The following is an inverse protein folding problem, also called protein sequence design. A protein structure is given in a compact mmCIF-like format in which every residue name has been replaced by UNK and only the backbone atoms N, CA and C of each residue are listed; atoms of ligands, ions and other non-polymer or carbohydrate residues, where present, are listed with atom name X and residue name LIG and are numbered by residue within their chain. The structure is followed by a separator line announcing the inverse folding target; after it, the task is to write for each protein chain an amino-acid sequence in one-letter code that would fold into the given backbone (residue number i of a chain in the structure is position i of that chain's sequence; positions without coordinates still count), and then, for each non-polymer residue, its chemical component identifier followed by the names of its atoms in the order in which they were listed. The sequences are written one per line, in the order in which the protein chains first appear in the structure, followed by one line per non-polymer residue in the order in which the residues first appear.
data_IF_404592929579
#
_entry.id   IF_404592929579
#
_cell.length_a   1.000
_cell.length_b   1.000
_cell.length_c   1.000
_cell.angle_alpha   90.00
_cell.angle_beta   90.00
_cell.angle_gamma   90.00
#
_symmetry.space_group_name_H-M   'P 1'
#
loop_
_entity.id
_entity.type
_entity.pdbx_description
1 polymer ?
#
# COMPACT_ATOMS: atom_id res chain seq x y z
N UNK A 1 10.54 -2.87 5.11
CA UNK A 1 10.43 -1.25 5.71
C UNK A 1 9.99 -1.42 7.05
N UNK A 2 10.14 -0.60 7.85
CA UNK A 2 9.47 -0.32 9.51
C UNK A 2 9.59 0.47 10.44
N UNK A 3 8.30 1.13 10.42
CA UNK A 3 8.48 2.19 11.49
C UNK A 3 7.73 3.48 11.09
N UNK A 4 6.54 4.06 11.14
CA UNK A 4 5.93 5.30 10.95
C UNK A 4 4.18 4.52 9.78
N UNK A 5 4.79 3.17 9.08
CA UNK A 5 3.32 2.88 8.66
C UNK A 5 2.08 2.74 9.20
N UNK A 6 1.20 3.45 8.41
CA UNK A 6 -0.06 3.67 8.63
C UNK A 6 -0.97 3.15 7.69
N UNK A 7 -2.36 2.66 7.84
CA UNK A 7 -3.36 2.40 6.18
C UNK A 7 -3.21 3.65 5.60
N UNK A 8 -2.90 4.59 6.18
CA UNK A 8 -3.05 6.16 5.15
C UNK A 8 -1.91 5.63 4.13
N UNK A 9 -0.98 5.54 4.72
CA UNK A 9 0.43 6.03 3.79
C UNK A 9 1.24 4.57 3.07
N UNK A 10 0.60 3.28 3.78
CA UNK A 10 1.89 2.18 3.48
C UNK A 10 1.54 1.98 1.85
N UNK A 11 0.19 2.42 1.25
CA UNK A 11 0.45 1.99 -0.49
C UNK A 11 1.22 2.81 -1.12
N UNK A 12 1.50 4.01 -0.76
CA UNK A 12 2.45 5.10 -1.17
C UNK A 12 3.74 4.27 -0.79
N UNK A 13 4.11 3.91 0.14
CA UNK A 13 5.24 3.59 0.87
C UNK A 13 5.53 2.19 0.08
N UNK A 14 5.40 1.29 -0.21
CA UNK A 14 5.11 0.26 -1.24
C UNK A 14 5.09 0.35 -2.01
N UNK A 15 4.87 1.53 -3.14
CA UNK A 15 4.90 2.02 -4.55
C UNK A 15 6.17 2.25 -4.64
N UNK A 16 6.64 3.58 -4.36
CA UNK A 16 7.87 4.39 -4.34
C UNK A 16 9.25 3.63 -3.55
N UNK A 17 9.00 2.93 -2.89
CA UNK A 17 10.39 1.37 -2.47
C UNK A 17 10.54 0.32 -2.88
N UNK A 18 9.38 -0.43 -3.24
CA UNK A 18 9.41 -1.52 -3.77
C UNK A 18 9.62 -2.37 -2.82
N UNK A 19 9.74 -2.53 -1.21
CA UNK A 19 9.80 -3.05 -0.46
C UNK A 19 9.72 -4.78 -0.88
N UNK A 20 10.61 -5.68 -0.39
CA UNK A 20 10.54 -7.10 -0.31
C UNK A 20 9.33 -7.41 1.18
N UNK A 21 9.13 -6.58 2.22
CA UNK A 21 8.23 -6.72 2.81
C UNK A 21 7.84 -5.21 3.80
N UNK A 22 6.77 -5.30 4.59
CA UNK A 22 6.64 -4.02 5.32
C UNK A 22 6.06 -4.83 6.35
N UNK A 23 6.70 -3.97 7.86
CA UNK A 23 6.34 -4.50 9.16
C UNK A 23 5.85 -3.18 9.67
N UNK A 24 4.51 -3.46 10.72
CA UNK A 24 3.80 -2.20 11.31
C UNK A 24 3.61 -2.74 12.59
N UNK A 25 3.44 -1.87 13.60
CA UNK A 25 3.26 -2.28 14.87
C UNK A 25 2.04 -0.94 15.52
N UNK A 26 2.60 0.12 15.88
CA UNK A 26 1.72 0.72 16.96
C UNK A 26 0.91 1.48 15.85
N UNK A 27 1.04 1.76 14.19
CA UNK A 27 0.02 2.15 13.26
C UNK A 27 -1.27 1.49 13.38
N UNK A 28 -1.41 0.19 13.61
CA UNK A 28 -2.53 -0.79 13.84
C UNK A 28 -3.08 -0.56 15.44
N UNK A 29 -2.82 0.08 15.94
CA UNK A 29 -3.52 0.80 17.21
C UNK A 29 -4.25 1.77 17.44
N UNK A 30 -5.16 1.62 18.24
CA UNK A 30 -6.22 2.95 18.68
C UNK A 30 -5.55 4.26 19.88
N UNK A 31 -4.84 3.84 20.16
CA UNK A 31 -3.35 4.31 21.32
C UNK A 31 -3.95 3.60 22.85
N UNK A 32 -4.18 2.63 23.12
CA UNK A 32 -3.75 1.78 24.31
C UNK A 32 -2.84 0.66 23.83
N UNK A 33 -1.45 1.18 23.61
CA UNK A 33 -0.27 0.12 23.27
C UNK A 33 -0.25 -1.37 23.73
N UNK A 34 0.25 -1.72 22.35
CA UNK A 34 -0.23 -3.44 22.35
C UNK A 34 -1.26 -3.82 22.00
N UNK A 35 -2.38 -3.39 22.11
CA UNK A 35 -4.00 -3.84 21.37
C UNK A 35 -4.55 -3.26 20.12
N UNK A 36 -4.11 -4.18 19.40
CA UNK A 36 -4.92 -3.64 18.02
C UNK A 36 -6.24 -3.16 17.56
N UNK A 37 -6.22 -2.50 16.44
CA UNK A 37 -7.90 -2.67 16.28
C UNK A 37 -7.70 -3.33 14.84
N UNK A 38 -9.16 -4.12 15.05
CA UNK A 38 -9.21 -4.99 13.58
C UNK A 38 -9.10 -4.39 12.42
N UNK A 39 -10.47 -3.19 12.22
CA UNK A 39 -10.40 -2.33 11.22
C UNK A 39 -9.25 -1.73 10.72
N UNK A 40 -8.09 -1.38 11.54
CA UNK A 40 -7.13 -0.50 10.70
C UNK A 40 -6.13 -1.81 10.36
N UNK A 41 -6.02 -2.94 10.46
CA UNK A 41 -5.32 -4.30 10.10
C UNK A 41 -6.41 -4.74 8.99
N UNK A 42 -7.45 -4.31 8.70
CA UNK A 42 -8.04 -4.61 7.61
C UNK A 42 -7.57 -4.05 6.67
N UNK A 43 -8.06 -2.19 7.00
CA UNK A 43 -7.46 -1.63 6.18
C UNK A 43 -5.71 -1.00 5.59
N UNK A 44 -4.88 -1.69 6.17
CA UNK A 44 -3.75 -1.65 6.29
C UNK A 44 -3.48 -3.14 5.25
N UNK A 45 -3.85 -3.97 5.57
CA UNK A 45 -3.31 -5.20 4.37
C UNK A 45 -4.96 -4.98 2.85
N UNK A 46 -5.87 -4.38 2.82
CA UNK A 46 -6.08 -3.91 1.97
C UNK A 46 -5.47 -2.87 0.91
N UNK A 47 -4.43 -1.72 1.84
CA UNK A 47 -3.63 -0.86 1.09
C UNK A 47 -2.06 -1.22 1.07
N UNK A 48 -2.11 -2.23 1.34
CA UNK A 48 -0.79 -3.14 0.66
C UNK A 48 -0.89 -3.93 0.04
N UNK A 49 -1.76 -4.59 -0.45
CA UNK A 49 -1.99 -5.78 -1.80
C UNK A 49 -2.34 -4.20 -2.71
N UNK A 50 -0.98 -4.01 -3.61
CA UNK A 50 -1.29 -3.14 -5.07
C UNK A 50 -1.77 -4.59 -6.09
N UNK A 51 -2.71 -4.15 -6.95
CA UNK A 51 -3.31 -4.55 -7.68
C UNK A 51 -2.07 -5.44 -8.43
N UNK A 52 -2.14 -6.48 -9.08
CA UNK A 52 -0.79 -6.82 -9.50
C UNK A 52 -0.49 -6.99 -10.79
N UNK A 53 1.00 -6.40 -11.15
CA UNK A 53 1.46 -5.87 -12.67
C UNK A 53 0.95 -5.70 -13.79
N UNK A 54 0.12 -6.80 -13.98
CA UNK A 54 -1.06 -7.03 -14.89
C UNK A 54 -1.63 -6.29 -15.55
N UNK A 55 -2.04 -5.14 -14.66
CA UNK A 55 -2.66 -4.14 -14.46
C UNK A 55 -2.15 -2.59 -15.43
N UNK A 56 -0.91 -2.88 -15.59
CA UNK A 56 0.08 -1.76 -16.39
C UNK A 56 -0.08 -1.80 -17.40
N UNK A 57 0.09 -2.65 -17.71
CA UNK A 57 0.05 -2.91 -19.71
C UNK A 57 -1.61 -2.73 -20.69
N UNK A 58 -1.30 -1.86 -20.17
CA UNK A 58 -3.30 -1.23 -20.71
C UNK A 58 -2.74 0.45 -20.53
N UNK A 59 -1.29 1.02 -21.02
CA UNK A 59 -1.75 2.32 -21.66
C UNK A 59 -1.67 2.24 -22.78
N UNK A 60 -2.35 2.55 -23.01
CA UNK A 60 -2.54 2.24 -24.95
C UNK A 60 -2.17 3.25 -25.89
N UNK A 61 -0.58 2.95 -26.59
CA UNK A 61 -0.10 3.53 -27.41
C UNK A 61 -0.81 3.63 -28.37
N UNK A 62 -1.65 4.53 -28.55
CA UNK A 62 -2.49 5.26 -29.54
C UNK A 62 -2.88 6.58 -29.38
N UNK A 63 -1.69 7.45 -29.02
CA UNK A 63 -1.74 8.80 -29.37
C UNK A 63 -0.27 9.42 -30.27
N UNK A 64 -0.30 8.34 -31.35
CA UNK A 64 0.95 8.56 -32.43
C UNK A 64 0.27 8.09 -33.54
N UNK A 65 -0.96 8.36 -34.15
CA UNK A 65 -1.30 8.55 -35.57
C UNK A 65 -2.69 8.80 -35.88
N UNK A 66 -2.39 10.21 -36.18
CA UNK A 66 -3.23 10.71 -37.51
C UNK A 66 -2.83 11.92 -37.86
N UNK A 67 -3.13 11.82 -38.74
CA UNK A 67 -2.24 12.79 -39.98
C UNK A 67 -2.46 14.19 -40.07
#
# INVERSE_FOLDING_TARGET
MAGGLTPLNVARAVQVATPLGVDVSSGLEDGTPGVKNHLKVQQFIRNVVQPPLSSLDSVDEDTFADK
#
